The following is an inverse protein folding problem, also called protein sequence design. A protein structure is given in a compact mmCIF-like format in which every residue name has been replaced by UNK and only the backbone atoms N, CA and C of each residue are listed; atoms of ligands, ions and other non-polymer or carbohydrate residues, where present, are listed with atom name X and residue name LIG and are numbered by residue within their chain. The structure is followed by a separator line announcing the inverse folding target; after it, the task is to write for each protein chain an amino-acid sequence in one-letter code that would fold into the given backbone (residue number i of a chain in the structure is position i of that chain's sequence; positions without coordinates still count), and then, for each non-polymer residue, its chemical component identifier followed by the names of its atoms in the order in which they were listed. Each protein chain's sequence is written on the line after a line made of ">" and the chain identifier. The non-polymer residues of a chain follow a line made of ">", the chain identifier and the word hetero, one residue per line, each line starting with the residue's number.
data_IF_065710677255
#
_entry.id   IF_065710677255
#
_cell.length_a   1.000
_cell.length_b   1.000
_cell.length_c   1.000
_cell.angle_alpha   90.00
_cell.angle_beta   90.00
_cell.angle_gamma   90.00
#
_symmetry.space_group_name_H-M   'P 1'
#
loop_
_entity.id
_entity.type
_entity.pdbx_description
1 polymer ?
#
# COMPACT_ATOMS: atom_id res chain seq x y z
N UNK A 1 50.77 -11.77 -20.79
CA UNK A 1 49.52 -12.87 -20.35
C UNK A 1 48.57 -11.85 -19.95
N UNK A 2 47.80 -11.74 -20.67
CA UNK A 2 46.51 -10.86 -19.58
C UNK A 2 45.38 -12.09 -19.52
N UNK A 3 45.41 -12.37 -18.34
CA UNK A 3 44.16 -12.79 -17.69
C UNK A 3 43.02 -11.85 -17.83
N UNK A 4 42.53 -12.63 -18.81
CA UNK A 4 40.85 -11.82 -18.93
C UNK A 4 39.95 -13.22 -18.31
N UNK A 5 39.93 -13.02 -16.84
CA UNK A 5 39.06 -13.37 -16.11
C UNK A 5 37.42 -13.27 -17.04
N UNK A 6 36.61 -14.48 -17.10
CA UNK A 6 35.03 -13.78 -17.56
C UNK A 6 34.31 -13.05 -16.55
N UNK A 7 33.87 -12.12 -16.75
CA UNK A 7 33.01 -11.39 -15.70
C UNK A 7 31.65 -11.81 -15.97
N UNK A 8 31.68 -12.56 -14.68
CA UNK A 8 30.62 -12.82 -14.23
C UNK A 8 29.25 -12.21 -14.40
N UNK A 9 28.69 -12.61 -15.45
CA UNK A 9 27.49 -11.41 -15.91
C UNK A 9 26.19 -12.03 -14.55
N UNK A 10 26.18 -11.32 -13.62
CA UNK A 10 24.95 -11.46 -12.69
C UNK A 10 23.54 -11.45 -13.82
N UNK A 11 23.20 -13.21 -13.85
CA UNK A 11 21.76 -13.23 -14.67
C UNK A 11 20.85 -13.16 -13.01
N UNK A 12 20.48 -12.22 -12.92
CA UNK A 12 18.80 -12.40 -11.70
C UNK A 12 17.94 -13.16 -11.90
N UNK A 13 18.37 -14.49 -10.94
CA UNK A 13 17.73 -15.45 -10.96
C UNK A 13 15.91 -15.30 -10.06
N UNK A 14 15.49 -15.80 -11.35
CA UNK A 14 13.43 -15.61 -10.93
C UNK A 14 13.26 -16.46 -9.88
N UNK A 15 12.95 -15.80 -8.39
CA UNK A 15 12.91 -16.40 -7.33
C UNK A 15 11.24 -16.55 -7.19
N UNK A 16 10.74 -17.08 -8.31
CA UNK A 16 9.17 -17.04 -7.87
C UNK A 16 8.42 -17.86 -6.82
N UNK A 17 8.97 -19.15 -6.47
CA UNK A 17 8.37 -20.20 -5.61
C UNK A 17 8.92 -19.45 -3.90
N UNK A 18 9.93 -18.47 -4.09
CA UNK A 18 9.69 -17.85 -2.45
C UNK A 18 8.69 -16.86 -2.53
N UNK A 19 8.81 -15.87 -3.36
CA UNK A 19 7.53 -14.95 -3.12
C UNK A 19 6.25 -15.78 -2.63
N UNK A 20 5.90 -16.73 -3.15
CA UNK A 20 5.14 -17.28 -3.07
C UNK A 20 4.72 -17.71 -1.69
N UNK A 21 5.79 -18.24 -1.15
CA UNK A 21 5.89 -18.83 0.16
C UNK A 21 5.94 -17.49 1.17
N UNK A 22 6.79 -16.45 1.27
CA UNK A 22 6.80 -15.43 1.92
C UNK A 22 5.02 -14.93 1.99
N UNK A 23 4.58 -14.66 0.90
CA UNK A 23 3.27 -14.16 1.09
C UNK A 23 1.99 -14.51 1.56
N UNK A 24 2.15 -16.37 1.29
CA UNK A 24 1.53 -16.99 2.07
C UNK A 24 1.74 -17.00 3.64
N UNK A 25 2.84 -16.83 4.18
CA UNK A 25 3.06 -16.43 5.39
C UNK A 25 3.06 -15.21 5.95
N UNK A 26 2.95 -14.18 4.63
CA UNK A 26 2.12 -12.88 5.56
C UNK A 26 0.88 -12.72 5.33
N UNK A 27 0.09 -13.75 4.53
CA UNK A 27 -1.47 -13.53 4.66
C UNK A 27 -1.82 -14.22 5.92
N UNK A 28 -0.89 -15.82 6.48
CA UNK A 28 -0.68 -15.73 7.56
C UNK A 28 -0.78 -15.61 8.71
N UNK A 29 0.31 -14.67 8.87
CA UNK A 29 0.75 -13.66 10.18
C UNK A 29 -0.22 -12.96 9.84
N UNK A 30 -1.25 -11.98 8.88
CA UNK A 30 -2.41 -10.72 8.86
C UNK A 30 -3.72 -11.19 9.51
N UNK A 31 -4.12 -12.56 9.10
CA UNK A 31 -5.06 -13.41 9.09
C UNK A 31 -5.32 -14.12 10.74
N UNK A 32 -4.06 -14.49 11.28
CA UNK A 32 -3.69 -15.03 11.98
C UNK A 32 -3.81 -14.18 13.51
N UNK A 33 -3.01 -12.76 13.25
CA UNK A 33 -2.94 -11.54 13.88
C UNK A 33 -4.57 -11.39 14.24
N UNK A 34 -5.22 -10.80 13.48
CA UNK A 34 -6.84 -10.41 13.36
C UNK A 34 -7.69 -11.49 13.97
N UNK A 35 -7.40 -12.82 14.03
CA UNK A 35 -8.02 -13.65 14.99
C UNK A 35 -7.62 -13.43 16.44
N UNK A 36 -6.48 -13.95 16.89
CA UNK A 36 -5.96 -13.27 18.04
C UNK A 36 -6.05 -12.05 18.91
N UNK A 37 -6.73 -11.00 18.05
CA UNK A 37 -7.49 -9.68 18.21
C UNK A 37 -8.93 -10.10 19.01
N UNK A 38 -9.38 -11.11 18.04
CA UNK A 38 -10.90 -11.41 18.51
C UNK A 38 -10.82 -12.45 19.48
N UNK A 39 -10.21 -13.53 19.40
CA UNK A 39 -9.77 -14.09 20.61
C UNK A 39 -8.99 -13.82 22.25
N UNK A 40 -8.29 -12.89 22.22
CA UNK A 40 -7.80 -12.42 23.36
C UNK A 40 -8.76 -11.39 23.52
N UNK A 41 -9.83 -10.59 23.30
CA UNK A 41 -11.05 -9.83 23.63
C UNK A 41 -12.38 -10.50 23.99
N UNK A 42 -12.72 -10.73 23.01
CA UNK A 42 -14.10 -11.49 23.21
C UNK A 42 -13.95 -12.81 23.26
N UNK A 43 -13.15 -13.91 23.54
CA UNK A 43 -12.59 -14.96 23.91
C UNK A 43 -13.19 -16.28 22.17
N UNK A 44 -13.60 -15.21 21.23
CA UNK A 44 -14.36 -15.81 20.45
C UNK A 44 -13.60 -15.49 18.95
N UNK A 45 -13.49 -15.82 18.04
CA UNK A 45 -13.25 -16.18 16.57
C UNK A 45 -13.88 -15.08 16.36
N UNK A 46 -13.02 -14.08 15.44
CA UNK A 46 -14.18 -12.77 14.93
C UNK A 46 -15.24 -13.28 13.70
N UNK A 47 -16.56 -12.79 13.64
CA UNK A 47 -17.46 -13.43 12.85
C UNK A 47 -16.91 -12.99 11.28
N UNK A 48 -16.35 -11.83 11.43
CA UNK A 48 -15.91 -11.67 9.57
C UNK A 48 -14.85 -12.62 9.30
N UNK A 49 -14.34 -12.96 9.91
CA UNK A 49 -13.09 -13.50 9.93
C UNK A 49 -12.22 -14.26 8.44
N UNK A 50 -13.45 -15.21 8.31
CA UNK A 50 -13.80 -15.80 6.53
C UNK A 50 -13.69 -14.49 5.67
N UNK A 51 -14.29 -13.88 5.96
CA UNK A 51 -14.70 -12.64 4.61
C UNK A 51 -13.62 -11.92 4.65
N UNK A 52 -12.30 -11.68 5.37
CA UNK A 52 -11.88 -10.94 5.72
C UNK A 52 -10.55 -11.28 5.25
N UNK A 53 -10.04 -12.66 5.49
CA UNK A 53 -9.09 -13.26 5.05
C UNK A 53 -9.15 -13.52 3.81
N UNK A 54 -10.65 -14.30 3.19
CA UNK A 54 -10.45 -14.68 2.11
C UNK A 54 -10.78 -13.34 0.71
N UNK A 55 -10.49 -12.31 1.07
CA UNK A 55 -10.70 -10.99 0.35
C UNK A 55 -8.89 -10.98 0.58
N UNK A 56 -8.59 -10.45 2.03
CA UNK A 56 -7.28 -10.30 1.85
C UNK A 56 -6.43 -11.48 0.87
N UNK A 57 -6.80 -12.76 1.12
CA UNK A 57 -5.66 -13.92 0.20
C UNK A 57 -5.89 -13.20 -0.85
N UNK A 58 -7.20 -12.97 -1.53
CA UNK A 58 -7.44 -12.76 -3.00
C UNK A 58 -6.68 -11.64 -3.45
N UNK A 59 -7.06 -10.27 -3.13
CA UNK A 59 -6.35 -9.12 -3.06
C UNK A 59 -4.63 -9.54 -3.41
N UNK A 60 -3.95 -10.48 -2.36
CA UNK A 60 -2.72 -10.56 -2.12
C UNK A 60 -2.00 -11.26 -3.29
N UNK A 61 -3.06 -12.42 -4.12
CA UNK A 61 -2.59 -13.26 -4.95
C UNK A 61 -2.67 -12.07 -6.42
N UNK A 62 -4.19 -11.49 -6.09
CA UNK A 62 -3.89 -10.39 -7.47
C UNK A 62 -2.90 -9.92 -7.83
N UNK A 63 -2.07 -9.14 -6.67
CA UNK A 63 -1.03 -8.11 -6.58
C UNK A 63 0.39 -9.58 -7.28
N UNK A 64 0.21 -10.37 -6.39
CA UNK A 64 1.39 -11.67 -6.77
C UNK A 64 1.32 -11.83 -8.83
N UNK A 65 0.37 -12.25 -9.18
CA UNK A 65 -0.22 -12.52 -10.36
C UNK A 65 0.21 -11.11 -11.45
N UNK A 66 0.33 -10.14 -10.95
CA UNK A 66 0.14 -9.15 -11.84
C UNK A 66 1.87 -8.68 -11.54
N UNK A 67 2.31 -8.26 -10.59
CA UNK A 67 3.93 -8.66 -10.60
C UNK A 67 5.00 -9.53 -11.34
N UNK A 68 3.95 -10.85 -11.54
CA UNK A 68 4.53 -11.87 -12.10
C UNK A 68 4.20 -11.48 -13.64
N UNK A 69 3.52 -11.02 -14.09
CA UNK A 69 3.06 -10.79 -15.39
C UNK A 69 4.37 -9.03 -15.99
N UNK A 70 3.80 -8.13 -14.88
CA UNK A 70 4.74 -7.40 -15.32
C UNK A 70 5.65 -6.44 -14.94
N UNK A 71 6.03 -7.01 -14.08
CA UNK A 71 7.55 -6.95 -13.37
C UNK A 71 8.27 -8.01 -12.64
N UNK A 72 8.28 -9.49 -13.65
CA UNK A 72 8.82 -10.50 -13.31
C UNK A 72 10.14 -10.38 -12.68
N UNK A 73 11.40 -9.49 -12.72
CA UNK A 73 12.53 -8.94 -12.11
C UNK A 73 12.21 -8.30 -10.73
N UNK A 74 11.38 -8.51 -10.06
CA UNK A 74 10.83 -7.35 -9.11
C UNK A 74 11.82 -8.39 -7.79
N UNK A 75 12.01 -7.55 -6.77
CA UNK A 75 12.66 -8.29 -5.24
C UNK A 75 11.33 -8.77 -4.95
N UNK A 76 11.66 -10.27 -4.88
CA UNK A 76 11.14 -11.19 -3.97
C UNK A 76 10.18 -10.92 -2.48
N UNK A 77 11.00 -10.04 -2.02
CA UNK A 77 10.78 -9.78 -0.65
C UNK A 77 9.93 -8.35 -0.46
N UNK A 78 10.13 -7.74 -1.66
CA UNK A 78 8.62 -6.56 -1.43
C UNK A 78 7.40 -6.84 -1.07
N UNK A 79 6.76 -7.23 -1.98
CA UNK A 79 5.45 -7.56 -2.14
C UNK A 79 4.95 -8.48 -0.36
N UNK A 80 5.63 -9.01 -0.47
CA UNK A 80 5.30 -9.91 1.09
C UNK A 80 5.64 -9.21 2.03
N UNK A 81 6.61 -8.19 2.23
CA UNK A 81 6.45 -7.22 3.46
C UNK A 81 5.27 -6.61 3.48
N UNK A 82 5.01 -5.90 2.01
CA UNK A 82 4.00 -4.77 1.85
C UNK A 82 2.66 -5.24 2.40
N UNK A 83 2.21 -6.87 2.30
CA UNK A 83 1.35 -7.36 2.47
C UNK A 83 1.24 -7.50 3.86
N UNK A 84 2.43 -8.06 4.81
CA UNK A 84 2.61 -8.20 6.26
C UNK A 84 2.11 -6.94 6.76
N UNK A 85 2.79 -5.90 6.32
CA UNK A 85 2.54 -4.88 7.26
C UNK A 85 1.52 -4.09 7.20
N UNK A 86 0.49 -4.14 6.46
CA UNK A 86 -0.93 -4.09 5.58
C UNK A 86 -2.18 -5.19 6.71
N UNK A 87 -1.23 -6.28 6.96
CA UNK A 87 -2.31 -7.32 7.31
C UNK A 87 -2.00 -7.16 9.43
N UNK A 88 -1.02 -6.25 9.28
CA UNK A 88 -0.73 -6.02 10.87
C UNK A 88 -1.39 -4.59 11.09
N UNK A 89 -1.10 -3.48 10.37
CA UNK A 89 -1.97 -2.36 10.11
C UNK A 89 -3.86 -2.87 10.15
N UNK A 90 -4.55 -3.98 9.51
CA UNK A 90 -5.67 -4.21 9.70
C UNK A 90 -5.77 -4.49 11.01
N UNK A 91 -5.16 -5.25 11.59
CA UNK A 91 -5.26 -5.82 12.53
C UNK A 91 -5.78 -4.64 14.23
N UNK A 92 -4.69 -4.07 13.88
CA UNK A 92 -4.56 -2.87 14.61
C UNK A 92 -5.99 -1.69 14.60
N UNK A 93 -6.04 -2.03 13.37
CA UNK A 93 -7.51 -1.01 13.24
C UNK A 93 -8.37 -1.72 13.66
N UNK A 94 -8.50 -2.99 13.51
CA UNK A 94 -9.76 -3.28 14.12
C UNK A 94 -9.83 -3.88 15.66
N UNK A 95 -8.54 -3.89 16.06
CA UNK A 95 -8.36 -3.57 17.54
C UNK A 95 -8.91 -2.34 18.13
N UNK A 96 -8.60 -1.09 17.68
CA UNK A 96 -9.25 0.06 17.82
C UNK A 96 -10.91 0.24 17.71
N UNK A 97 -11.53 -0.43 16.54
CA UNK A 97 -12.78 -0.37 16.47
C UNK A 97 -13.54 -1.06 17.64
N UNK A 98 -12.95 -2.46 18.09
CA UNK A 98 -13.76 -3.12 19.37
C UNK A 98 -13.05 -2.05 20.74
N UNK A 99 -12.63 -1.30 20.48
CA UNK A 99 -12.22 -0.43 21.70
C UNK A 99 -13.19 0.19 21.89
N UNK A 100 -13.93 1.33 20.55
CA UNK A 100 -14.66 2.28 20.25
C UNK A 100 -16.04 1.58 20.51
N UNK A 101 -16.48 0.43 20.27
CA UNK A 101 -17.82 -0.16 19.93
C UNK A 101 -17.58 -0.55 21.65
N UNK A 102 -16.85 -0.71 22.23
CA UNK A 102 -16.89 -1.05 23.83
C UNK A 102 -17.27 0.10 24.59
N UNK A 103 -16.55 1.36 24.03
CA UNK A 103 -16.95 2.61 25.18
C UNK A 103 -18.15 3.48 23.88
N UNK A 104 -19.37 2.77 23.20
CA UNK A 104 -19.93 3.31 22.80
C UNK A 104 -20.37 4.41 21.83
N UNK A 105 -18.73 4.98 21.02
CA UNK A 105 -18.62 5.94 20.59
C UNK A 105 -18.98 5.93 18.91
N UNK A 106 -19.39 6.78 18.41
CA UNK A 106 -20.22 6.95 17.28
C UNK A 106 -19.47 7.16 16.49
N UNK A 107 -18.08 6.67 16.05
CA UNK A 107 -17.16 6.66 15.45
C UNK A 107 -16.89 5.12 15.29
N UNK A 108 -16.68 4.73 13.97
CA UNK A 108 -16.29 3.19 13.25
C UNK A 108 -17.13 2.82 12.69
N UNK A 109 -17.20 1.39 12.13
CA UNK A 109 -15.99 0.71 12.22
C UNK A 109 -15.14 1.02 10.87
N UNK A 110 -13.75 1.43 11.13
CA UNK A 110 -12.33 1.25 10.35
C UNK A 110 -11.65 0.62 9.73
N UNK A 111 -12.02 -0.78 10.40
CA UNK A 111 -11.13 -2.01 9.71
C UNK A 111 -11.78 -2.22 8.03
N UNK A 112 -13.56 -2.44 8.08
CA UNK A 112 -13.86 -2.42 6.69
C UNK A 112 -13.56 -1.26 5.97
N UNK A 113 -13.44 -0.19 6.24
CA UNK A 113 -13.00 1.04 5.51
C UNK A 113 -11.70 0.87 4.98
N UNK A 114 -10.29 0.76 5.86
CA UNK A 114 -9.32 0.01 5.63
C UNK A 114 -9.47 -1.14 4.15
N UNK A 115 -9.88 -1.85 4.41
CA UNK A 115 -10.01 -3.48 3.74
C UNK A 115 -10.30 -2.48 1.83
N UNK A 116 -11.62 -1.48 1.85
CA UNK A 116 -11.55 -1.12 1.00
C UNK A 116 -10.15 -0.15 0.27
N UNK A 117 -10.06 0.92 1.28
CA UNK A 117 -8.82 1.03 0.38
C UNK A 117 -7.73 0.67 0.27
N UNK A 118 -7.48 -0.69 0.68
CA UNK A 118 -6.19 -2.04 0.30
C UNK A 118 -6.48 -2.19 -0.85
N UNK A 119 -8.01 -2.56 -1.15
CA UNK A 119 -8.34 -3.36 -2.49
C UNK A 119 -8.17 -1.94 -3.51
N UNK A 120 -8.73 -0.78 -3.36
CA UNK A 120 -8.44 0.40 -4.10
C UNK A 120 -6.86 0.49 -4.48
N UNK A 121 -5.90 0.67 -3.06
CA UNK A 121 -4.69 0.50 -3.48
C UNK A 121 -3.73 -0.21 -4.63
N UNK A 122 -4.09 -1.78 -4.28
CA UNK A 122 -3.48 -3.05 -5.04
C UNK A 122 -4.50 -2.64 -6.61
N UNK A 123 -5.33 -2.08 -7.00
CA UNK A 123 -5.84 -1.79 -8.20
C UNK A 123 -5.36 -0.80 -8.86
N UNK A 124 -4.95 0.51 -8.20
CA UNK A 124 -4.33 1.26 -8.71
C UNK A 124 -2.68 0.94 -9.26
N UNK A 125 -2.08 0.08 -8.23
CA UNK A 125 -0.52 -0.58 -7.95
C UNK A 125 -0.59 -1.16 -9.56
N UNK A 126 -1.95 -2.66 -9.59
CA UNK A 126 -1.67 -3.10 -10.77
C UNK A 126 -2.01 -2.06 -12.49
N UNK A 127 -2.78 -0.82 -12.02
CA UNK A 127 -2.92 0.64 -12.55
C UNK A 127 -1.59 0.34 -13.26
N UNK A 128 -0.44 1.20 -12.49
CA UNK A 128 0.65 1.31 -12.80
C UNK A 128 1.55 0.65 -13.46
N UNK A 129 1.85 -0.82 -13.06
CA UNK A 129 2.34 -1.97 -13.62
C UNK A 129 2.31 -2.04 -15.17
N UNK A 130 0.61 -1.75 -15.76
CA UNK A 130 0.08 -1.58 -16.73
C UNK A 130 1.02 -0.44 -17.75
N UNK A 131 0.18 0.48 -16.93
CA UNK A 131 0.49 1.86 -17.66
C UNK A 131 1.95 2.26 -18.42
N UNK A 132 2.94 2.27 -16.93
CA UNK A 132 3.77 2.82 -16.80
C UNK A 132 5.19 1.38 -17.04
N UNK A 133 5.22 0.93 -18.17
CA UNK A 133 5.70 -0.10 -18.56
C UNK A 133 7.21 0.24 -18.84
N UNK A 134 8.04 1.80 -18.86
CA UNK A 134 9.17 2.02 -19.43
C UNK A 134 8.99 3.46 -18.27
N UNK A 135 9.78 3.08 -16.92
CA UNK A 135 9.66 4.20 -15.97
C UNK A 135 10.81 5.49 -16.20
N UNK A 136 11.56 5.18 -17.62
CA UNK A 136 12.54 6.09 -18.08
C UNK A 136 11.46 7.72 -18.61
N UNK A 137 10.37 7.12 -18.95
CA UNK A 137 9.50 8.51 -19.47
C UNK A 137 9.33 9.34 -18.16
N UNK A 138 9.09 9.04 -17.39
CA UNK A 138 8.54 9.74 -16.50
C UNK A 138 9.60 10.93 -16.07
N UNK A 139 11.03 10.59 -16.17
CA UNK A 139 12.09 11.29 -16.42
C UNK A 139 11.75 12.89 -17.42
N UNK A 140 10.91 12.50 -18.51
CA UNK A 140 10.65 13.75 -19.22
C UNK A 140 9.52 14.51 -18.30
N UNK A 141 9.16 14.08 -17.88
CA UNK A 141 8.27 14.86 -17.10
C UNK A 141 8.77 15.71 -15.23
N UNK A 142 9.92 15.55 -14.76
CA UNK A 142 10.10 16.03 -13.80
C UNK A 142 9.95 17.25 -13.45
N UNK A 143 10.22 17.80 -14.24
CA UNK A 143 9.31 19.66 -13.62
C UNK A 143 8.04 19.62 -13.27
N UNK A 144 7.46 18.79 -13.88
CA UNK A 144 5.95 18.49 -13.97
C UNK A 144 5.73 17.82 -12.52
N UNK A 145 6.22 17.17 -12.69
CA UNK A 145 5.81 16.59 -11.25
C UNK A 145 6.25 17.05 -10.11
N UNK A 146 7.50 18.10 -10.01
CA UNK A 146 7.85 18.86 -9.32
C UNK A 146 6.47 20.35 -8.94
N UNK A 147 6.42 20.87 -9.96
CA UNK A 147 5.15 21.41 -10.08
C UNK A 147 3.80 20.86 -9.48
N UNK A 148 3.67 19.49 -9.85
CA UNK A 148 2.72 19.22 -9.40
C UNK A 148 2.31 18.71 -7.82
N UNK A 149 3.89 18.54 -7.26
CA UNK A 149 4.05 18.02 -6.47
C UNK A 149 3.48 19.58 -5.01
N UNK A 150 4.03 20.64 -5.77
CA UNK A 150 3.52 21.56 -5.22
C UNK A 150 2.35 22.28 -4.88
N UNK A 151 1.67 22.11 -6.08
CA UNK A 151 0.20 22.59 -6.13
C UNK A 151 -0.57 21.49 -5.30
N UNK A 152 -0.50 20.05 -5.03
CA UNK A 152 -0.60 18.92 -3.73
C UNK A 152 -0.20 19.58 -2.76
N UNK A 153 0.96 20.38 -2.50
CA UNK A 153 0.89 20.30 -0.35
C UNK A 153 0.23 22.20 -0.26
N UNK A 154 0.25 22.60 -1.19
CA UNK A 154 -0.59 24.15 -1.02
C UNK A 154 -2.12 24.01 -0.93
N UNK A 155 -2.72 22.88 -1.85
CA UNK A 155 -3.78 22.81 -2.10
C UNK A 155 -5.15 22.87 -1.11
N UNK A 156 -4.35 21.77 0.10
CA UNK A 156 -5.66 21.89 1.92
C UNK A 156 -5.52 23.36 2.41
N UNK A 157 -4.21 24.10 2.18
CA UNK A 157 -4.39 25.85 2.51
C UNK A 157 -5.55 26.22 1.82
N UNK A 158 -6.22 26.10 1.37
CA UNK A 158 -6.99 26.32 0.65
C UNK A 158 -8.10 26.71 1.48
N UNK A 159 -8.83 28.13 1.56
CA UNK A 159 -9.74 28.05 2.63
C UNK A 159 -11.12 27.30 2.20
N UNK A 160 -11.67 26.93 0.53
CA UNK A 160 -12.32 26.23 0.20
C UNK A 160 -12.86 25.07 0.01
N UNK A 161 -11.63 24.39 0.42
CA UNK A 161 -11.32 23.15 -0.08
C UNK A 161 -10.56 22.48 0.63
N UNK A 162 -9.94 22.85 1.54
CA UNK A 162 -9.38 22.70 2.62
C UNK A 162 -9.72 21.80 4.20
N UNK A 163 -9.78 20.77 4.66
CA UNK A 163 -10.71 20.89 5.40
C UNK A 163 -9.76 20.11 6.51
N UNK A 164 -9.81 20.84 7.89
CA UNK A 164 -9.14 21.14 9.20
C UNK A 164 -9.31 19.57 10.26
N UNK A 165 -8.57 18.58 10.10
CA UNK A 165 -9.38 17.79 11.32
C UNK A 165 -8.21 17.93 11.90
N UNK A 166 -8.82 17.91 13.51
CA UNK A 166 -8.09 17.74 14.82
C UNK A 166 -6.74 18.90 14.37
N UNK A 167 -7.04 19.80 14.15
CA UNK A 167 -6.10 21.28 14.60
C UNK A 167 -5.56 21.22 12.74
N UNK A 168 -5.32 20.04 12.27
CA UNK A 168 -4.54 19.99 10.87
C UNK A 168 -4.83 20.53 9.59
N UNK A 169 -5.02 21.62 9.00
CA UNK A 169 -5.56 21.98 7.83
C UNK A 169 -4.57 20.86 6.75
N UNK A 170 -4.76 19.86 6.23
CA UNK A 170 -4.15 18.51 5.38
C UNK A 170 -5.03 17.94 4.67
N UNK A 171 -5.79 18.17 4.62
CA UNK A 171 -7.11 17.10 4.42
C UNK A 171 -7.83 17.92 3.16
N UNK A 172 -8.62 17.03 2.29
CA UNK A 172 -9.28 17.94 1.47
C UNK A 172 -10.47 16.99 1.40
N UNK A 173 -11.66 17.43 1.50
CA UNK A 173 -12.53 16.90 1.23
C UNK A 173 -13.58 17.06 0.19
N UNK A 174 -14.12 15.84 -0.64
CA UNK A 174 -15.00 16.05 -1.90
C UNK A 174 -16.42 15.19 -1.41
N UNK A 175 -17.21 16.20 -1.20
CA UNK A 175 -18.10 15.15 -0.73
C UNK A 175 -18.25 14.16 0.69
N UNK A 176 -18.26 12.63 0.25
CA UNK A 176 -17.93 11.58 1.21
C UNK A 176 -16.48 11.41 1.63
N UNK A 177 -15.72 11.74 0.81
CA UNK A 177 -14.62 11.09 0.50
C UNK A 177 -13.42 12.17 1.21
N UNK A 178 -12.70 11.87 1.50
CA UNK A 178 -11.31 12.93 2.82
C UNK A 178 -10.18 12.12 1.92
N UNK A 179 -9.18 12.96 1.77
CA UNK A 179 -7.98 12.89 1.00
C UNK A 179 -7.65 13.75 1.77
N UNK A 180 -5.90 13.24 1.76
CA UNK A 180 -4.65 13.83 2.42
C UNK A 180 -3.80 14.16 0.78
N UNK A 181 -4.02 15.40 0.32
CA UNK A 181 -3.03 15.53 -1.08
C UNK A 181 -1.30 15.38 -0.75
N UNK A 182 -0.87 15.26 0.55
CA UNK A 182 0.20 15.46 0.94
C UNK A 182 1.13 13.72 0.77
N UNK A 183 0.03 12.85 0.07
CA UNK A 183 0.53 11.28 0.68
C UNK A 183 0.72 11.50 -1.16
N UNK A 184 0.03 11.84 -2.23
CA UNK A 184 0.18 11.86 -3.48
C UNK A 184 1.19 12.79 -4.21
N UNK A 185 1.73 13.85 -3.64
CA UNK A 185 2.67 14.96 -3.05
C UNK A 185 3.86 14.27 -2.88
N UNK A 186 3.76 13.43 -2.14
CA UNK A 186 5.38 12.47 -1.39
C UNK A 186 5.79 11.73 -3.23
N UNK A 187 4.54 10.85 -3.83
CA UNK A 187 5.06 9.93 -5.44
C UNK A 187 5.40 11.25 -5.81
N UNK A 188 4.93 12.14 -6.33
CA UNK A 188 5.22 13.06 -7.17
C UNK A 188 7.27 13.67 -6.95
N UNK A 189 7.19 14.36 -5.60
CA UNK A 189 8.56 14.74 -5.67
C UNK A 189 9.42 13.23 -5.41
N UNK A 190 9.17 12.05 -5.14
CA UNK A 190 10.10 10.98 -5.63
C UNK A 190 10.40 10.96 -7.27
N UNK A 191 9.65 11.05 -7.81
CA UNK A 191 9.62 10.91 -9.44
C UNK A 191 10.45 12.25 -9.28
N UNK A 192 10.29 13.40 -9.03
CA UNK A 192 11.14 14.62 -9.24
C UNK A 192 12.57 14.68 -9.06
N UNK A 193 12.43 13.84 -7.78
CA UNK A 193 14.26 13.87 -6.97
C UNK A 193 14.64 13.13 -8.40
N UNK A 194 14.42 11.86 -8.29
CA UNK A 194 15.12 11.02 -9.28
C UNK A 194 15.31 11.57 -10.79
N UNK A 195 14.61 12.46 -11.23
CA UNK A 195 14.68 12.85 -12.51
C UNK A 195 15.50 13.70 -12.42
N UNK A 196 16.02 14.75 -11.55
CA UNK A 196 16.64 16.04 -11.36
C UNK A 196 17.97 15.48 -10.84
N UNK A 197 18.24 14.56 -9.78
CA UNK A 197 19.44 14.03 -9.52
C UNK A 197 20.56 13.14 -11.06
N UNK A 198 19.51 12.79 -11.89
CA UNK A 198 20.33 12.19 -12.82
C UNK A 198 20.72 12.83 -13.92
#
# INVERSE_FOLDING_TARGET
>A
MSDSTPGTTWVPRKRRGAELGLLLLAVLIGVGSYAAVGLGIDGTVPPGIYTVGFVYALVALAAHLAVRKFAGYADPLLLPLIVCLNGIGLTMIYRIDLGLEAGNSPYGPFAQGQLRWTILGILLFIAVLIIIRDHRRLQDYTYSFGLFAIVLLVLPMLPIIGSAKRGAAIWIQVGPFSFQPGEAAKIALVIFFAGYLV
#
